data_IF_494330228613
#
_entry.id   IF_494330228613
#
_cell.length_a   1.000
_cell.length_b   1.000
_cell.length_c   1.000
_cell.angle_alpha   90.00
_cell.angle_beta   90.00
_cell.angle_gamma   90.00
#
_symmetry.space_group_name_H-M   'P 1'
#
loop_
_entity.id
_entity.type
_entity.pdbx_description
1 polymer ?
#
# COMPACT_ATOMS: atom_id res chain seq x y z
N UNK A 1 -33.81 -33.25 -59.16
CA UNK A 1 -33.14 -33.02 -58.87
C UNK A 1 -33.49 -32.01 -57.67
N UNK A 2 -33.41 -32.53 -56.46
CA UNK A 2 -34.31 -31.45 -55.26
C UNK A 2 -32.76 -31.36 -53.95
N UNK A 3 -32.89 -29.81 -54.29
CA UNK A 3 -31.78 -28.81 -53.10
C UNK A 3 -32.81 -29.16 -51.68
N UNK A 4 -31.29 -29.25 -50.90
CA UNK A 4 -31.62 -29.06 -49.54
C UNK A 4 -31.06 -27.85 -48.93
N UNK A 5 -31.68 -27.06 -48.52
CA UNK A 5 -30.98 -26.08 -47.89
C UNK A 5 -30.63 -25.93 -46.29
N UNK A 6 -29.27 -26.56 -46.02
CA UNK A 6 -29.26 -26.41 -44.61
C UNK A 6 -29.12 -25.19 -43.78
N UNK A 7 -30.47 -24.85 -42.87
CA UNK A 7 -30.35 -24.20 -41.92
C UNK A 7 -29.08 -24.35 -41.01
N UNK A 8 -28.02 -23.10 -41.09
CA UNK A 8 -26.81 -23.01 -39.75
C UNK A 8 -27.71 -22.21 -38.57
N UNK A 9 -28.15 -22.90 -37.70
CA UNK A 9 -28.45 -22.45 -36.41
C UNK A 9 -27.54 -21.55 -35.64
N UNK A 10 -26.84 -20.27 -35.46
CA UNK A 10 -26.23 -20.08 -34.68
C UNK A 10 -26.50 -19.56 -33.48
N UNK A 11 -26.09 -20.40 -32.14
CA UNK A 11 -26.37 -20.26 -30.97
C UNK A 11 -25.62 -19.14 -30.65
N UNK A 12 -26.05 -18.01 -30.36
CA UNK A 12 -25.41 -16.64 -29.72
C UNK A 12 -25.49 -17.35 -28.22
N UNK A 13 -24.02 -17.58 -27.24
CA UNK A 13 -23.66 -17.70 -25.87
C UNK A 13 -23.99 -16.41 -25.32
N UNK A 14 -24.59 -15.76 -25.22
CA UNK A 14 -24.67 -14.35 -23.92
C UNK A 14 -24.32 -14.95 -22.95
N UNK A 15 -22.74 -14.70 -22.67
CA UNK A 15 -21.91 -14.64 -21.21
C UNK A 15 -23.01 -13.52 -20.46
N UNK A 16 -23.42 -13.91 -19.66
CA UNK A 16 -23.82 -13.21 -18.32
C UNK A 16 -22.72 -12.64 -17.68
N UNK A 17 -22.06 -11.34 -17.90
CA UNK A 17 -20.96 -11.02 -16.78
C UNK A 17 -22.13 -10.63 -15.60
N UNK A 18 -21.85 -11.74 -14.31
CA UNK A 18 -22.45 -11.01 -13.48
C UNK A 18 -21.55 -9.84 -12.67
N UNK A 19 -22.43 -8.61 -12.97
CA UNK A 19 -22.01 -7.37 -11.90
C UNK A 19 -22.62 -7.46 -11.07
N UNK A 20 -21.07 -7.98 -9.99
CA UNK A 20 -20.97 -7.41 -8.67
C UNK A 20 -21.17 -5.91 -8.39
N UNK A 21 -22.57 -5.89 -7.83
CA UNK A 21 -22.67 -4.27 -7.46
C UNK A 21 -21.20 -3.83 -6.99
N UNK A 22 -20.80 -2.42 -6.45
CA UNK A 22 -20.17 -2.03 -6.02
C UNK A 22 -20.31 -2.19 -4.50
N UNK A 23 -20.17 -2.46 -3.21
CA UNK A 23 -20.32 -2.73 -1.97
C UNK A 23 -20.67 -1.21 -1.69
N UNK A 24 -21.35 -0.89 -0.61
CA UNK A 24 -21.86 0.04 -0.46
C UNK A 24 -20.45 1.48 0.62
N UNK A 25 -19.98 0.35 1.54
CA UNK A 25 -18.55 1.64 2.22
C UNK A 25 -17.60 -0.32 1.56
N UNK A 26 -16.41 0.39 1.91
CA UNK A 26 -15.22 0.23 1.80
C UNK A 26 -14.24 -0.17 3.03
N UNK A 27 -13.68 -1.16 3.50
CA UNK A 27 -12.51 -0.45 4.65
C UNK A 27 -11.35 -0.97 4.17
N UNK A 28 -10.49 0.29 3.88
CA UNK A 28 -9.09 0.26 2.51
C UNK A 28 -8.00 0.54 4.28
N UNK A 29 -7.09 0.26 3.67
CA UNK A 29 -5.90 -0.03 5.02
C UNK A 29 -4.41 0.03 4.80
N UNK A 30 -3.79 0.31 4.83
CA UNK A 30 -1.91 -0.04 4.53
C UNK A 30 -1.20 -0.42 5.45
N UNK A 31 -0.38 -1.61 5.66
CA UNK A 31 0.21 -2.27 6.63
C UNK A 31 1.69 -3.00 6.14
N UNK A 32 2.47 -2.18 6.39
CA UNK A 32 4.19 -2.36 6.09
C UNK A 32 4.45 -3.81 7.45
N UNK A 33 4.66 -4.89 6.74
CA UNK A 33 4.85 -6.36 7.06
C UNK A 33 6.19 -6.79 7.87
N UNK A 34 6.88 -5.56 7.58
CA UNK A 34 8.39 -5.55 8.12
C UNK A 34 9.28 -7.32 7.69
N UNK A 35 10.07 -6.72 6.58
CA UNK A 35 10.52 -7.99 5.55
C UNK A 35 9.80 -9.09 5.49
N UNK A 36 8.81 -9.29 5.50
CA UNK A 36 7.51 -10.78 5.00
C UNK A 36 8.09 -11.13 4.18
N UNK A 37 8.27 -12.42 3.99
CA UNK A 37 8.90 -13.32 3.02
C UNK A 37 8.48 -15.04 3.41
N UNK A 38 8.33 -15.61 2.63
CA UNK A 38 8.05 -16.93 2.53
C UNK A 38 9.35 -17.49 3.63
N UNK A 39 8.97 -18.47 4.19
CA UNK A 39 9.85 -19.21 4.98
C UNK A 39 11.05 -19.78 4.54
N UNK A 40 10.81 -20.39 3.54
CA UNK A 40 11.64 -21.02 2.39
C UNK A 40 12.07 -20.13 1.71
N UNK A 41 11.64 -18.73 0.96
CA UNK A 41 12.80 -17.83 0.37
C UNK A 41 13.88 -17.48 1.39
N UNK A 42 13.50 -17.16 2.87
CA UNK A 42 13.84 -16.54 3.89
C UNK A 42 15.51 -18.01 3.91
N UNK A 43 14.92 -18.88 4.06
CA UNK A 43 16.04 -19.92 4.34
C UNK A 43 17.09 -20.23 2.84
N UNK A 44 16.85 -19.64 1.94
CA UNK A 44 16.98 -19.80 0.54
C UNK A 44 18.14 -18.30 0.30
N UNK A 45 17.71 -17.45 1.13
CA UNK A 45 18.44 -16.14 0.81
C UNK A 45 19.76 -16.25 2.38
N UNK A 46 19.18 -17.00 3.31
CA UNK A 46 20.18 -16.73 4.62
C UNK A 46 21.81 -17.01 4.59
N UNK A 47 22.19 -18.19 3.61
CA UNK A 47 23.17 -18.33 3.14
C UNK A 47 24.68 -17.25 2.64
N UNK A 48 23.83 -16.45 1.98
CA UNK A 48 24.32 -15.09 0.84
C UNK A 48 23.60 -14.09 1.61
N UNK A 49 22.91 -13.82 3.24
CA UNK A 49 23.10 -12.92 3.12
C UNK A 49 23.87 -11.50 3.22
N UNK A 50 23.39 -10.38 2.82
CA UNK A 50 23.92 -8.87 3.08
C UNK A 50 24.77 -8.42 4.28
N UNK A 51 25.72 -8.26 4.78
CA UNK A 51 26.13 -7.36 6.23
C UNK A 51 25.57 -6.28 6.06
N UNK A 52 25.19 -5.53 6.99
CA UNK A 52 24.67 -4.12 7.41
C UNK A 52 25.42 -2.75 7.01
N UNK A 53 26.62 -3.49 6.96
CA UNK A 53 27.95 -2.14 6.41
C UNK A 53 28.07 -2.29 4.88
N UNK A 54 27.90 -3.73 4.26
CA UNK A 54 28.32 -3.78 2.60
C UNK A 54 27.12 -2.76 2.01
N UNK A 55 27.70 -1.68 0.85
CA UNK A 55 27.55 -1.03 -0.13
C UNK A 55 25.99 -1.76 -0.40
N UNK A 56 25.06 -0.78 -0.68
CA UNK A 56 23.48 -1.17 -1.76
C UNK A 56 23.82 -1.33 -3.23
N UNK A 57 23.55 -2.24 -3.43
CA UNK A 57 23.83 -2.78 -4.99
C UNK A 57 22.27 -3.10 -4.97
N UNK A 58 21.94 -2.02 -5.98
CA UNK A 58 20.53 -1.92 -6.62
C UNK A 58 19.13 -3.41 -6.33
N UNK A 59 18.50 -3.36 -7.50
CA UNK A 59 17.42 -4.17 -7.03
C UNK A 59 18.53 -5.73 -7.35
N UNK A 60 18.11 -6.50 -6.16
CA UNK A 60 18.56 -8.03 -5.46
C UNK A 60 17.97 -8.52 -4.55
N UNK A 61 17.95 -10.01 -4.91
CA UNK A 61 16.95 -10.55 -4.27
C UNK A 61 18.16 -10.87 -2.97
N UNK A 62 18.24 -9.70 -1.93
CA UNK A 62 19.23 -10.25 -0.88
C UNK A 62 17.99 -10.29 0.21
N UNK A 63 18.45 -10.17 1.18
CA UNK A 63 18.30 -10.28 2.99
C UNK A 63 19.32 -9.81 3.83
N UNK A 64 19.20 -8.53 4.48
CA UNK A 64 19.81 -8.32 5.49
C UNK A 64 20.69 -9.57 6.67
N UNK A 65 21.94 -9.57 7.18
CA UNK A 65 22.27 -10.92 7.88
C UNK A 65 21.36 -10.67 9.18
N UNK A 66 21.18 -9.45 10.18
CA UNK A 66 20.20 -8.95 11.42
C UNK A 66 19.25 -9.68 10.91
N UNK A 67 18.24 -9.30 9.94
CA UNK A 67 17.27 -9.42 9.14
C UNK A 67 17.12 -10.91 9.47
N UNK A 68 17.75 -12.06 8.29
CA UNK A 68 17.92 -13.14 8.31
C UNK A 68 17.96 -13.79 9.70
N UNK A 69 18.84 -13.41 10.54
CA UNK A 69 18.78 -14.05 12.19
C UNK A 69 17.65 -13.47 12.94
N UNK A 70 17.21 -12.44 12.75
CA UNK A 70 16.24 -11.83 13.88
C UNK A 70 14.49 -12.04 13.45
N UNK A 71 14.15 -11.96 12.07
CA UNK A 71 13.10 -11.63 11.79
C UNK A 71 12.36 -13.53 10.75
N UNK A 72 13.04 -14.25 10.86
CA UNK A 72 12.49 -15.64 10.83
C UNK A 72 11.38 -15.91 11.83
N UNK A 73 10.05 -15.81 10.86
CA UNK A 73 9.28 -15.98 11.58
C UNK A 73 8.57 -17.32 11.56
N UNK A 74 7.97 -17.99 12.39
CA UNK A 74 7.08 -19.37 13.11
C UNK A 74 6.23 -19.61 12.21
N UNK A 75 5.79 -20.39 12.19
CA UNK A 75 4.02 -21.22 11.70
C UNK A 75 3.36 -20.26 12.72
N UNK A 76 3.38 -20.41 14.01
CA UNK A 76 2.62 -19.17 14.81
C UNK A 76 2.96 -18.01 15.07
N UNK A 77 3.73 -17.78 14.35
CA UNK A 77 4.12 -15.68 14.07
C UNK A 77 3.11 -15.58 12.54
N UNK A 78 2.95 -16.45 11.41
CA UNK A 78 2.46 -16.07 10.47
C UNK A 78 1.23 -16.14 10.81
N UNK A 79 0.69 -17.27 11.71
CA UNK A 79 -0.74 -17.83 12.26
C UNK A 79 -0.77 -16.52 12.93
N UNK A 80 -0.56 -15.89 13.74
CA UNK A 80 -0.50 -14.63 14.45
C UNK A 80 -1.23 -13.28 13.66
N UNK A 81 -0.22 -13.03 12.57
CA UNK A 81 -0.18 -12.06 11.37
C UNK A 81 -1.66 -12.20 10.92
N UNK A 82 -1.90 -13.87 10.62
CA UNK A 82 -3.33 -14.03 9.56
C UNK A 82 -4.81 -13.59 10.75
N UNK A 83 -4.47 -14.51 11.79
CA UNK A 83 -5.66 -13.21 12.59
C UNK A 83 -5.76 -12.25 12.61
N UNK A 84 -4.93 -11.18 12.95
CA UNK A 84 -4.63 -9.86 13.00
C UNK A 84 -5.41 -9.17 11.84
N UNK A 85 -5.04 -9.91 10.85
CA UNK A 85 -5.33 -9.81 8.79
C UNK A 85 -7.19 -10.05 9.08
N UNK A 86 -7.26 -10.61 9.41
CA UNK A 86 -8.78 -11.40 9.94
C UNK A 86 -9.65 -10.23 10.60
N UNK A 87 -9.04 -9.77 11.62
CA UNK A 87 -9.20 -9.12 13.18
C UNK A 87 -9.92 -7.66 12.44
N UNK A 88 -8.63 -7.36 11.21
CA UNK A 88 -8.76 -5.73 10.56
C UNK A 88 -9.76 -5.92 9.55
N UNK A 89 -10.45 -7.15 9.19
CA UNK A 89 -10.79 -6.85 7.83
C UNK A 89 -11.67 -6.09 6.68
N UNK A 90 -10.21 -5.39 6.18
CA UNK A 90 -10.25 -4.66 5.34
C UNK A 90 -10.50 -5.42 3.86
N UNK A 91 -11.22 -4.78 3.11
CA UNK A 91 -11.45 -5.08 1.85
C UNK A 91 -10.06 -4.75 0.58
N UNK A 92 -9.29 -4.11 0.87
CA UNK A 92 -8.15 -3.82 0.15
C UNK A 92 -7.43 -3.00 1.28
N UNK A 93 -6.10 -3.66 1.40
CA UNK A 93 -4.45 -3.42 1.58
C UNK A 93 -3.79 -2.87 1.10
N UNK A 94 -3.03 -1.86 1.18
CA UNK A 94 -1.80 -1.27 1.08
C UNK A 94 -1.15 -2.04 1.38
N UNK A 95 0.25 -2.84 0.81
CA UNK A 95 1.16 -3.72 1.57
C UNK A 95 2.42 -3.43 1.23
N UNK A 96 3.61 -3.07 2.14
CA UNK A 96 4.60 -2.51 1.96
C UNK A 96 5.79 -3.86 2.64
N UNK A 97 7.05 -3.87 2.03
CA UNK A 97 7.86 -4.66 2.96
C UNK A 97 7.40 -6.51 2.60
N UNK A 98 6.87 -6.65 1.75
CA UNK A 98 6.49 -7.98 1.09
C UNK A 98 7.12 -8.15 0.08
N UNK A 99 7.72 -9.66 -0.17
CA UNK A 99 8.55 -10.70 -1.10
C UNK A 99 7.43 -10.86 -2.09
N UNK A 100 5.93 -10.39 -2.32
CA UNK A 100 5.10 -10.56 -3.60
C UNK A 100 4.02 -11.19 -2.80
N UNK A 101 3.18 -11.76 -4.01
CA UNK A 101 2.36 -12.94 -3.51
C UNK A 101 1.61 -14.11 -3.28
N UNK A 102 3.23 -14.69 -3.29
CA UNK A 102 3.17 -16.01 -2.49
C UNK A 102 3.33 -15.59 -1.40
N UNK A 103 4.25 -14.66 -0.61
CA UNK A 103 4.68 -14.25 1.10
C UNK A 103 3.23 -14.06 1.21
N UNK A 104 2.35 -12.79 0.52
CA UNK A 104 1.23 -12.04 0.97
C UNK A 104 0.30 -12.70 1.23
N UNK A 105 -0.35 -14.53 0.06
CA UNK A 105 -0.90 -15.28 0.86
C UNK A 105 -0.78 -15.99 2.13
N UNK A 106 0.04 -15.85 2.84
CA UNK A 106 0.11 -16.66 3.95
C UNK A 106 -0.46 -15.68 5.12
N UNK A 107 -0.83 -14.45 4.76
CA UNK A 107 -1.12 -13.81 5.84
C UNK A 107 -2.99 -13.23 5.08
N UNK A 108 -3.02 -13.43 3.77
CA UNK A 108 -4.37 -13.07 3.24
C UNK A 108 -4.48 -14.01 2.37
N UNK A 109 -5.20 -15.46 2.92
CA UNK A 109 -5.87 -16.34 1.74
C UNK A 109 -6.81 -16.05 1.17
N UNK A 110 -7.47 -15.11 1.66
CA UNK A 110 -9.13 -14.70 0.87
C UNK A 110 -9.16 -13.25 -0.04
N UNK A 111 -7.79 -13.21 -0.28
CA UNK A 111 -7.24 -12.07 -0.96
C UNK A 111 -6.79 -12.48 -2.21
N UNK A 112 -6.92 -11.46 -3.38
CA UNK A 112 -6.01 -11.07 -4.40
C UNK A 112 -4.94 -10.59 -4.42
N UNK A 113 -4.08 -10.28 -5.88
CA UNK A 113 -2.95 -9.16 -5.12
C UNK A 113 -2.49 -8.44 -6.45
N UNK A 114 -1.58 -7.43 -6.27
CA UNK A 114 -1.24 -6.59 -7.18
C UNK A 114 0.13 -6.18 -6.47
N UNK A 115 1.42 -6.55 -7.14
CA UNK A 115 2.60 -6.23 -6.35
C UNK A 115 3.47 -5.70 -7.73
N UNK A 116 4.46 -5.03 -7.11
CA UNK A 116 5.47 -4.36 -8.14
C UNK A 116 6.49 -5.49 -8.54
N UNK A 117 6.88 -5.65 -9.85
CA UNK A 117 8.03 -6.97 -10.73
C UNK A 117 8.84 -6.43 -10.32
N UNK A 118 9.65 -5.44 -9.06
CA UNK A 118 11.18 -5.32 -8.64
C UNK A 118 11.16 -6.68 -7.98
N UNK A 119 12.93 -6.89 -8.44
CA UNK A 119 13.66 -8.08 -8.35
C UNK A 119 14.19 -7.75 -6.66
N UNK A 120 13.97 -8.06 -5.64
CA UNK A 120 13.95 -7.98 -4.38
C UNK A 120 12.82 -8.22 -3.74
N UNK A 121 13.29 -8.36 -2.05
CA UNK A 121 12.28 -8.85 -1.24
C UNK A 121 11.49 -7.83 -0.41
N UNK A 122 11.68 -6.83 -0.38
CA UNK A 122 11.09 -5.67 0.04
C UNK A 122 10.06 -4.73 -1.28
N UNK A 123 9.32 -5.75 -1.48
CA UNK A 123 7.87 -4.76 -2.57
C UNK A 123 6.79 -4.26 -1.47
N UNK A 124 6.67 -3.58 -2.58
CA UNK A 124 5.04 -2.90 -2.48
C UNK A 124 3.71 -3.69 -3.12
N UNK A 125 2.87 -3.60 -2.73
CA UNK A 125 1.32 -4.01 -3.39
C UNK A 125 0.41 -3.44 -2.74
N UNK A 126 -0.73 -4.87 -2.81
CA UNK A 126 -1.93 -4.62 -2.85
C UNK A 126 -2.72 -5.72 -2.33
N UNK A 127 -3.26 -6.27 -1.33
CA UNK A 127 -4.16 -7.35 -0.86
C UNK A 127 -5.67 -6.84 -1.00
N UNK A 128 -6.13 -7.40 -1.97
CA UNK A 128 -7.83 -7.13 -2.23
C UNK A 128 -8.45 -8.36 -2.02
N UNK A 129 -9.51 -8.22 -0.94
CA UNK A 129 -10.87 -9.14 -0.86
C UNK A 129 -11.39 -9.71 -2.18
N UNK A 130 -11.58 -10.96 -2.53
CA UNK A 130 -12.01 -11.71 -3.43
C UNK A 130 -13.62 -11.19 -3.38
N UNK A 131 -13.83 -10.62 -4.80
CA UNK A 131 -15.60 -10.17 -4.77
C UNK A 131 -15.59 -8.70 -5.00
N UNK A 132 -14.49 -7.95 -4.97
CA UNK A 132 -13.89 -6.55 -5.03
C UNK A 132 -13.36 -6.13 -6.23
N UNK A 133 -13.95 -5.53 -7.53
CA UNK A 133 -13.41 -5.64 -8.45
C UNK A 133 -12.19 -4.39 -8.65
N UNK A 134 -11.07 -4.82 -9.10
CA UNK A 134 -10.24 -4.26 -9.30
C UNK A 134 -9.72 -4.53 -11.04
N UNK A 135 -8.59 -3.40 -10.95
CA UNK A 135 -7.24 -3.68 -11.91
C UNK A 135 -6.45 -3.25 -11.45
N UNK A 136 -5.09 -3.97 -11.44
CA UNK A 136 -3.85 -3.70 -11.72
C UNK A 136 -3.00 -2.86 -12.32
N UNK A 137 -2.94 -1.24 -11.75
CA UNK A 137 -2.26 -0.16 -12.34
C UNK A 137 -0.85 -0.66 -12.95
N UNK A 138 -0.52 0.69 -13.64
CA UNK A 138 1.13 0.75 -13.73
C UNK A 138 1.57 0.62 -12.48
N UNK A 139 3.04 0.36 -12.51
CA UNK A 139 3.94 0.65 -11.90
C UNK A 139 4.99 2.10 -11.39
N UNK A 140 4.73 2.75 -10.64
CA UNK A 140 5.54 4.12 -10.81
C UNK A 140 6.70 3.86 -10.53
N UNK A 141 7.66 3.48 -11.49
CA UNK A 141 9.00 2.96 -11.27
C UNK A 141 9.86 3.97 -11.05
N UNK A 142 9.96 5.17 -11.60
CA UNK A 142 10.43 6.19 -10.79
C UNK A 142 10.65 6.92 -9.47
N UNK A 143 9.83 6.26 -9.00
CA UNK A 143 9.69 6.24 -7.55
C UNK A 143 10.83 5.30 -6.78
N UNK A 144 11.67 4.55 -7.22
CA UNK A 144 12.23 3.61 -7.41
C UNK A 144 14.05 4.52 -7.44
N UNK A 145 14.12 5.20 -7.91
CA UNK A 145 15.27 5.89 -8.36
C UNK A 145 16.34 5.01 -8.58
N UNK A 146 15.73 3.98 -10.31
CA UNK A 146 16.47 3.05 -10.88
C UNK A 146 16.78 2.19 -9.97
N UNK A 147 15.36 1.53 -9.14
CA UNK A 147 15.50 -0.16 -8.45
C UNK A 147 16.53 0.36 -7.34
N UNK A 148 16.82 1.31 -6.80
CA UNK A 148 17.69 1.20 -5.43
C UNK A 148 16.81 1.37 -4.20
N UNK A 149 15.36 1.36 -4.21
CA UNK A 149 14.43 1.67 -3.19
C UNK A 149 12.95 0.86 -4.10
N UNK A 150 11.93 1.32 -3.29
CA UNK A 150 10.92 0.35 -3.60
C UNK A 150 10.22 1.57 -4.73
N UNK A 151 9.50 0.34 -5.54
CA UNK A 151 8.39 0.90 -7.04
C UNK A 151 7.16 1.21 -6.32
N UNK A 152 6.48 2.29 -6.26
CA UNK A 152 5.05 2.71 -6.28
C UNK A 152 4.23 1.30 -6.80
N UNK A 153 3.02 1.18 -6.86
CA UNK A 153 2.30 0.34 -7.18
C UNK A 153 0.84 0.81 -7.44
N UNK A 154 0.05 1.15 -8.61
CA UNK A 154 -1.26 1.47 -8.56
C UNK A 154 -2.43 0.59 -8.64
N UNK A 155 -3.32 0.81 -8.12
CA UNK A 155 -4.53 0.12 -8.26
C UNK A 155 -6.52 0.81 -8.10
N UNK A 156 -6.38 0.15 -9.38
CA UNK A 156 -8.00 0.82 -10.18
C UNK A 156 -8.78 -0.22 -9.54
N UNK A 157 -10.00 0.25 -8.40
CA UNK A 157 -10.87 -0.52 -7.91
C UNK A 157 -12.79 0.46 -8.83
N UNK A 158 -13.27 -0.93 -9.23
CA UNK A 158 -14.38 -0.95 -10.32
C UNK A 158 -14.14 -0.11 -11.30
N UNK A 159 -13.16 -1.13 -12.15
CA UNK A 159 -12.47 0.19 -13.22
C UNK A 159 -13.55 0.17 -14.64
N UNK A 160 -13.14 1.31 -15.01
CA UNK A 160 -14.28 1.55 -16.11
C UNK A 160 -15.74 1.55 -15.58
N UNK A 161 -16.29 1.77 -14.68
CA UNK A 161 -17.46 2.60 -13.99
C UNK A 161 -17.32 3.86 -13.46
N UNK A 162 -18.20 4.31 -13.28
CA UNK A 162 -18.54 5.54 -12.24
C UNK A 162 -18.19 5.62 -11.07
N UNK A 163 -17.89 4.61 -10.92
CA UNK A 163 -17.19 4.50 -9.28
C UNK A 163 -15.68 4.08 -9.22
N UNK A 164 -15.42 4.27 -10.12
CA UNK A 164 -13.55 4.16 -10.53
C UNK A 164 -12.98 5.11 -9.21
N UNK A 165 -11.84 4.40 -8.73
CA UNK A 165 -11.33 4.90 -7.63
C UNK A 165 -9.45 4.39 -8.24
N UNK A 166 -8.66 5.27 -7.90
CA UNK A 166 -7.50 4.97 -7.85
C UNK A 166 -6.20 5.18 -6.64
N UNK A 167 -5.60 4.34 -6.52
CA UNK A 167 -4.90 4.06 -5.47
C UNK A 167 -3.18 3.87 -5.56
N UNK A 168 -2.87 4.41 -4.70
CA UNK A 168 -1.02 4.21 -4.74
C UNK A 168 -0.67 3.75 -3.98
N UNK A 169 -0.10 2.37 -3.61
CA UNK A 169 1.13 2.01 -2.52
C UNK A 169 2.31 2.62 -2.76
N UNK A 170 2.26 3.25 -1.64
CA UNK A 170 4.44 3.59 -1.39
C UNK A 170 4.98 3.02 -0.09
N UNK A 171 6.12 3.31 -0.47
CA UNK A 171 7.35 2.97 0.93
C UNK A 171 8.40 3.88 0.32
N UNK A 172 8.56 4.98 1.15
CA UNK A 172 9.02 6.13 0.42
C UNK A 172 10.61 5.66 1.54
N UNK A 173 11.81 6.67 1.20
CA UNK A 173 13.15 5.79 1.67
C UNK A 173 13.16 6.57 3.18
N UNK A 174 13.59 5.44 3.57
CA UNK A 174 13.39 5.67 5.31
C UNK A 174 15.07 6.71 5.49
N UNK A 175 15.61 6.44 6.72
CA UNK A 175 16.51 7.47 7.19
C UNK A 175 16.48 8.92 7.45
N UNK A 176 15.90 9.75 6.77
CA UNK A 176 15.55 11.01 6.72
C UNK A 176 14.02 11.89 7.80
N UNK A 177 13.81 10.66 8.83
CA UNK A 177 12.78 10.73 9.68
C UNK A 177 12.39 12.11 10.68
N UNK A 178 13.48 13.32 10.58
CA UNK A 178 13.59 13.83 11.33
C UNK A 178 14.28 15.27 10.90
N UNK A 179 15.48 14.81 10.13
CA UNK A 179 16.20 16.07 9.38
C UNK A 179 15.34 16.79 8.14
N UNK A 180 16.18 17.73 8.27
CA UNK A 180 15.56 18.43 6.74
C UNK A 180 15.79 17.88 5.56
N UNK A 181 14.85 17.60 4.62
CA UNK A 181 15.02 17.25 3.37
C UNK A 181 16.14 17.88 2.54
N UNK A 182 16.31 19.19 2.98
CA UNK A 182 17.56 19.37 1.99
C UNK A 182 19.03 19.76 2.92
N UNK A 183 18.81 18.55 3.80
CA UNK A 183 20.13 18.27 4.50
C UNK A 183 21.09 17.44 3.72
N UNK A 184 22.39 17.23 4.12
CA UNK A 184 23.30 16.49 3.24
C UNK A 184 23.49 15.14 3.39
N UNK A 185 22.96 14.65 4.35
CA UNK A 185 22.12 13.37 4.61
C UNK A 185 21.66 12.73 3.19
N UNK A 186 22.43 11.58 2.84
CA UNK A 186 22.01 10.87 1.78
C UNK A 186 20.47 10.56 0.96
N UNK A 187 20.27 10.02 2.80
CA UNK A 187 18.82 9.13 2.97
C UNK A 187 17.85 10.20 2.13
N UNK A 188 18.27 11.39 3.12
CA UNK A 188 17.15 13.02 2.64
C UNK A 188 17.48 13.39 1.25
N UNK A 189 18.36 13.16 0.93
CA UNK A 189 18.73 13.78 -0.62
C UNK A 189 17.95 12.57 -1.73
N UNK A 190 17.70 11.24 -1.38
CA UNK A 190 17.17 10.13 -1.76
C UNK A 190 15.33 10.81 -2.09
N UNK A 191 14.99 11.02 -0.37
CA UNK A 191 13.58 11.04 -0.35
C UNK A 191 13.30 12.20 -1.10
N UNK A 192 13.78 12.97 -0.84
CA UNK A 192 13.63 14.68 -1.63
C UNK A 192 13.41 14.34 -3.05
N UNK A 193 14.24 13.58 -3.65
CA UNK A 193 14.03 13.06 -5.21
C UNK A 193 12.65 12.09 -5.61
N UNK A 194 12.13 11.80 -4.66
CA UNK A 194 11.24 10.90 -4.75
C UNK A 194 9.58 12.02 -4.95
N UNK A 195 9.75 12.95 -3.87
CA UNK A 195 8.81 13.75 -3.90
C UNK A 195 8.07 14.10 -5.65
N UNK A 196 9.21 14.87 -6.55
CA UNK A 196 8.26 15.38 -7.61
C UNK A 196 7.72 14.38 -8.51
N UNK A 197 8.12 13.03 -8.09
CA UNK A 197 7.63 11.72 -9.00
C UNK A 197 6.28 11.60 -8.28
N UNK A 198 6.05 11.46 -6.71
CA UNK A 198 4.76 11.04 -6.03
C UNK A 198 3.32 12.32 -7.10
N UNK A 199 4.60 13.41 -6.72
CA UNK A 199 3.26 14.99 -7.27
C UNK A 199 2.73 14.93 -8.64
N UNK A 200 4.07 14.27 -9.27
CA UNK A 200 3.60 14.33 -10.90
C UNK A 200 2.03 13.20 -11.09
N UNK A 201 2.23 11.78 -10.54
CA UNK A 201 1.06 11.17 -10.00
C UNK A 201 -0.41 11.97 -9.64
N UNK A 202 -0.16 12.26 -8.58
CA UNK A 202 -0.94 12.95 -7.72
C UNK A 202 -2.14 14.22 -8.80
N UNK A 203 -0.96 14.84 -9.28
CA UNK A 203 -1.56 15.97 -10.54
C UNK A 203 -2.26 15.20 -11.54
N UNK A 204 -1.57 14.09 -12.00
CA UNK A 204 -2.03 13.33 -13.24
C UNK A 204 -3.55 13.31 -12.47
N UNK A 205 -4.04 12.31 -11.48
CA UNK A 205 -4.95 11.90 -11.00
C UNK A 205 -5.95 13.06 -10.71
N UNK A 206 -5.65 14.23 -10.59
CA UNK A 206 -6.23 15.31 -10.01
C UNK A 206 -7.05 15.70 -11.43
N UNK A 207 -6.04 16.29 -12.57
CA UNK A 207 -6.28 16.42 -13.97
C UNK A 207 -7.11 15.70 -14.66
N UNK A 208 -7.05 14.04 -14.51
CA UNK A 208 -8.04 13.32 -14.63
C UNK A 208 -9.43 13.77 -13.95
N UNK A 209 -9.72 14.59 -13.25
CA UNK A 209 -10.62 14.08 -12.11
C UNK A 209 -11.05 12.86 -11.38
N UNK A 210 -9.88 11.95 -11.13
CA UNK A 210 -10.66 10.72 -10.72
C UNK A 210 -10.26 10.80 -9.06
N UNK A 211 -11.41 10.29 -8.30
CA UNK A 211 -10.60 9.96 -7.07
C UNK A 211 -10.27 9.17 -6.31
N UNK A 212 -8.83 9.72 -5.39
CA UNK A 212 -7.75 9.43 -5.26
C UNK A 212 -7.10 8.66 -4.10
N UNK A 213 -6.40 8.05 -3.17
CA UNK A 213 -5.56 7.69 -2.29
C UNK A 213 -4.46 7.37 -2.52
N UNK A 214 -2.91 7.89 -1.94
CA UNK A 214 -1.71 7.38 -1.59
C UNK A 214 -1.91 6.89 0.31
N UNK A 215 -1.29 5.41 -0.40
CA UNK A 215 -1.19 4.64 1.26
C UNK A 215 0.11 4.05 1.11
N UNK A 216 0.78 4.21 2.60
CA UNK A 216 1.40 3.26 2.74
C UNK A 216 2.52 4.20 3.91
N UNK A 217 3.83 3.41 3.95
CA UNK A 217 4.79 4.26 4.49
C UNK A 217 5.76 4.86 4.00
N UNK A 218 5.52 6.45 5.18
CA UNK A 218 6.13 7.87 4.36
C UNK A 218 7.53 7.67 4.76
N UNK A 219 7.62 6.97 5.89
CA UNK A 219 8.84 7.25 6.68
C UNK A 219 9.13 8.55 8.01
N UNK A 220 8.23 9.20 8.03
CA UNK A 220 8.01 10.40 8.35
C UNK A 220 6.82 10.86 8.52
N UNK A 221 6.70 11.80 10.40
CA UNK A 221 5.90 12.44 10.70
C UNK A 221 5.37 13.35 9.73
N UNK A 222 4.24 13.61 9.19
CA UNK A 222 3.92 14.61 8.02
C UNK A 222 3.67 16.22 8.74
N UNK A 223 2.96 15.55 10.12
CA UNK A 223 2.72 16.25 11.16
C UNK A 223 3.59 17.34 11.94
N UNK A 224 4.97 16.98 11.90
CA UNK A 224 5.78 17.32 12.58
C UNK A 224 7.20 17.65 11.72
N UNK A 225 6.91 17.69 10.51
CA UNK A 225 8.23 18.42 9.59
C UNK A 225 9.09 19.35 10.37
N UNK A 226 10.52 19.78 9.54
CA UNK A 226 11.07 20.90 9.87
C UNK A 226 10.31 21.63 8.59
N UNK A 227 10.68 23.01 9.23
CA UNK A 227 10.27 24.32 8.20
C UNK A 227 11.32 24.09 6.74
N UNK A 228 10.61 24.46 5.81
CA UNK A 228 11.56 24.27 4.35
C UNK A 228 11.03 23.26 3.49
N UNK A 229 11.36 23.04 2.97
CA UNK A 229 11.01 21.31 2.26
C UNK A 229 10.44 20.16 2.68
N UNK A 230 9.48 20.08 2.64
CA UNK A 230 8.65 18.56 3.56
C UNK A 230 7.71 17.90 2.24
N UNK A 231 7.63 16.84 2.73
CA UNK A 231 6.72 15.82 1.59
C UNK A 231 5.28 16.59 1.59
N UNK A 232 4.40 16.84 2.76
CA UNK A 232 3.34 17.53 2.73
C UNK A 232 3.09 18.95 1.97
N UNK A 233 4.03 19.90 2.17
CA UNK A 233 4.02 20.77 1.48
C UNK A 233 4.49 20.60 -0.22
N UNK A 234 5.03 19.90 -0.81
CA UNK A 234 5.03 19.38 -1.69
C UNK A 234 4.12 18.79 -2.74
N UNK A 235 3.38 17.63 -2.31
CA UNK A 235 2.01 16.84 -2.20
C UNK A 235 0.65 17.59 -2.05
N UNK A 236 0.89 18.65 -1.03
CA UNK A 236 -0.73 19.33 -1.03
C UNK A 236 -0.45 21.08 -1.34
N UNK A 237 -0.12 20.87 -2.62
CA UNK A 237 0.55 22.49 -2.81
C UNK A 237 -0.79 22.96 -3.81
N UNK A 238 -1.86 22.06 -3.95
CA UNK A 238 -3.32 22.74 -4.85
C UNK A 238 -2.53 23.34 -6.29
N UNK A 239 -1.58 22.49 -6.47
CA UNK A 239 -1.64 22.75 -8.52
C UNK A 239 -1.31 21.35 -8.70
N UNK A 240 -2.45 20.90 -9.92
CA UNK A 240 -3.74 21.63 -10.00
C UNK A 240 -4.12 22.30 -8.64
N UNK A 241 -5.41 22.77 -8.95
CA UNK A 241 -6.47 23.46 -7.66
C UNK A 241 -7.38 22.22 -7.31
N UNK A 242 -7.35 21.02 -8.14
CA UNK A 242 -8.39 20.02 -8.05
C UNK A 242 -7.22 18.73 -6.50
N UNK A 243 -5.71 19.35 -6.98
CA UNK A 243 -4.62 18.07 -6.36
C UNK A 243 -5.46 18.44 -4.79
N UNK A 244 -5.87 19.43 -4.13
CA UNK A 244 -5.64 19.19 -2.59
C UNK A 244 -6.00 17.83 -1.86
N UNK A 245 -5.33 17.84 -0.88
CA UNK A 245 -5.15 16.52 -0.23
C UNK A 245 -5.95 16.51 0.83
N UNK A 246 -6.35 15.24 1.60
CA UNK A 246 -7.17 15.11 3.35
C UNK A 246 -5.71 13.97 4.01
N UNK A 247 -5.10 14.70 5.30
CA UNK A 247 -4.74 13.47 5.62
C UNK A 247 -5.23 13.15 6.67
N UNK A 248 -5.73 11.89 6.63
CA UNK A 248 -7.07 11.00 7.50
C UNK A 248 -6.08 10.94 8.77
N UNK A 249 -5.26 10.92 9.14
CA UNK A 249 -4.38 10.89 10.64
C UNK A 249 -4.48 12.03 11.28
N UNK A 250 -4.92 13.13 10.90
CA UNK A 250 -4.70 14.80 11.22
C UNK A 250 -5.30 14.61 12.46
N UNK A 251 -5.11 15.16 13.55
CA UNK A 251 -6.12 15.20 15.22
C UNK A 251 -5.74 13.99 15.61
N UNK A 252 -5.38 12.97 14.89
CA UNK A 252 -5.48 11.96 15.92
C UNK A 252 -4.14 11.46 16.50
N UNK A 253 -4.87 10.57 17.88
CA UNK A 253 -3.51 10.08 18.87
C UNK A 253 -2.96 8.84 18.76
N UNK A 254 -1.45 9.43 18.40
CA UNK A 254 -0.56 8.45 18.20
C UNK A 254 -0.44 7.42 19.38
N UNK A 255 -0.54 5.76 19.19
CA UNK A 255 0.19 5.20 20.22
C UNK A 255 1.16 4.23 19.37
N UNK A 256 1.75 3.49 20.02
CA UNK A 256 2.86 2.66 19.87
C UNK A 256 2.59 1.72 19.42
N UNK A 257 2.67 0.35 18.34
CA UNK A 257 1.98 -1.20 18.65
C UNK A 257 2.44 -1.85 19.39
N UNK A 258 4.26 -1.92 19.60
CA UNK A 258 4.92 -2.59 20.75
C UNK A 258 5.35 -1.45 21.28
N UNK A 259 5.63 -2.69 22.23
CA UNK A 259 6.55 -1.84 23.44
C UNK A 259 7.71 -1.70 23.19
N UNK A 260 8.17 -2.33 21.89
CA UNK A 260 9.71 -1.85 21.72
C UNK A 260 9.99 -0.68 20.80
N UNK A 261 8.38 -0.40 20.20
CA UNK A 261 8.94 0.77 19.63
C UNK A 261 9.26 1.81 19.81
N UNK A 262 9.71 2.76 19.78
CA UNK A 262 9.89 4.41 19.93
C UNK A 262 9.36 5.44 19.17
N UNK A 263 8.52 5.26 17.96
CA UNK A 263 7.99 6.03 17.04
C UNK A 263 6.99 7.21 17.53
N UNK A 264 7.54 8.65 17.53
CA UNK A 264 6.99 9.48 18.04
C UNK A 264 5.15 9.73 17.80
N UNK A 265 5.32 9.36 16.13
CA UNK A 265 4.13 9.92 15.50
C UNK A 265 3.96 8.88 14.68
N UNK A 266 2.58 9.06 13.63
CA UNK A 266 2.24 8.31 12.85
C UNK A 266 3.56 8.42 11.51
N UNK A 267 3.62 6.95 10.65
CA UNK A 267 5.24 7.05 9.81
C UNK A 267 4.08 6.13 8.35
N UNK A 268 2.86 5.87 8.81
CA UNK A 268 1.93 5.27 7.90
C UNK A 268 0.67 5.81 7.52
N UNK A 269 0.34 6.26 6.30
CA UNK A 269 -0.47 6.64 6.17
C UNK A 269 -1.97 6.77 5.09
N UNK A 270 -2.73 7.07 5.10
CA UNK A 270 -3.79 7.15 4.24
C UNK A 270 -3.95 8.72 3.63
N UNK A 271 -3.93 8.93 2.36
CA UNK A 271 -4.02 10.62 2.30
C UNK A 271 -4.56 10.47 0.75
N UNK A 272 -6.02 11.02 1.24
CA UNK A 272 -7.36 10.93 0.03
C UNK A 272 -7.09 12.29 -0.31
N UNK A 273 -7.75 12.29 -2.20
CA UNK A 273 -8.10 13.71 -2.92
C UNK A 273 -9.18 13.86 -1.96
N UNK A 274 -9.24 15.31 -1.98
CA UNK A 274 -10.35 16.34 -1.39
C UNK A 274 -11.96 15.53 -1.95
N UNK A 275 -11.73 15.14 -3.55
CA UNK A 275 -12.85 14.00 -4.37
C UNK A 275 -13.14 13.05 -3.18
N UNK A 276 -12.33 11.67 -2.75
CA UNK A 276 -12.41 10.90 -2.25
C UNK A 276 -13.05 11.17 -0.58
N UNK A 277 -12.22 11.84 -0.11
CA UNK A 277 -12.76 12.09 1.06
C UNK A 277 -14.09 12.23 1.67
N UNK A 278 -15.26 12.61 0.57
CA UNK A 278 -16.14 13.01 0.62
C UNK A 278 -16.81 11.50 1.29
N UNK A 279 -16.39 10.25 0.72
CA UNK A 279 -16.70 9.41 1.06
C UNK A 279 -16.35 9.03 2.58
N UNK A 280 -15.42 9.69 3.07
CA UNK A 280 -14.90 9.26 4.61
C UNK A 280 -15.79 9.29 5.38
N UNK A 281 -15.97 8.21 5.94
CA UNK A 281 -17.28 7.89 7.46
C UNK A 281 -16.22 8.34 8.30
N UNK A 282 -17.00 9.16 9.20
CA UNK A 282 -16.91 10.09 9.95
C UNK A 282 -15.83 9.36 11.28
N UNK A 283 -15.32 9.35 11.99
CA UNK A 283 -14.48 9.05 13.00
C UNK A 283 -13.95 7.38 12.44
N UNK A 284 -13.26 7.35 10.97
CA UNK A 284 -13.99 5.73 11.18
C UNK A 284 -12.02 5.85 10.83
N UNK A 285 -11.02 6.69 11.11
CA UNK A 285 -9.83 6.45 10.73
C UNK A 285 -9.04 5.43 12.33
N UNK A 286 -8.72 4.30 12.10
CA UNK A 286 -8.13 3.34 13.12
C UNK A 286 -6.55 2.85 13.39
N UNK A 287 -6.14 2.52 14.11
CA UNK A 287 -5.15 1.26 13.99
C UNK A 287 -5.30 0.46 14.51
N UNK A 288 -5.09 -0.56 13.70
CA UNK A 288 -5.72 -2.04 14.16
C UNK A 288 -4.06 -2.50 15.53
N UNK A 289 -4.17 -2.23 17.05
CA UNK A 289 -3.22 -3.11 17.33
C UNK A 289 -3.02 -3.87 18.20
N UNK A 290 -1.76 -4.24 18.26
CA UNK A 290 -1.47 -6.37 18.56
C UNK A 290 -1.99 -6.25 19.87
N UNK A 291 -2.73 -7.41 20.04
CA UNK A 291 -2.76 -7.74 21.64
C UNK A 291 -1.46 -8.11 22.07
N UNK A 292 -1.43 -7.43 23.68
CA UNK A 292 -0.61 -7.85 24.26
C UNK A 292 0.69 -9.31 24.63
N UNK A 293 0.15 -10.62 24.19
CA UNK A 293 0.64 -11.46 24.32
C UNK A 293 1.05 -11.82 22.62
N UNK A 294 0.77 -11.37 21.76
CA UNK A 294 1.14 -11.57 20.48
C UNK A 294 2.02 -10.52 19.82
N UNK A 295 2.21 -9.21 20.68
CA UNK A 295 3.51 -8.68 20.75
C UNK A 295 4.57 -8.03 21.69
N UNK A 296 4.49 -9.20 22.60
CA UNK A 296 5.42 -9.80 23.39
C UNK A 296 6.12 -11.13 23.15
N UNK A 297 5.34 -11.95 22.77
CA UNK A 297 5.48 -13.33 22.12
C UNK A 297 5.88 -14.00 20.82
N UNK A 298 5.50 -13.00 20.08
CA UNK A 298 5.28 -13.29 18.32
C UNK A 298 5.98 -12.54 17.95
N UNK A 299 6.76 -12.63 16.70
CA UNK A 299 7.54 -11.87 16.13
C UNK A 299 6.36 -11.29 14.40
N UNK A 300 5.72 -10.12 15.28
CA UNK A 300 5.11 -9.58 14.65
C UNK A 300 5.31 -8.90 13.39
N UNK A 301 4.51 -7.21 13.01
CA UNK A 301 5.46 -6.33 12.48
C UNK A 301 6.10 -5.48 13.22
N UNK A 302 6.84 -4.51 13.35
CA UNK A 302 6.64 -3.08 13.70
C UNK A 302 6.40 -2.08 13.45
N UNK A 303 5.26 -2.46 12.68
CA UNK A 303 4.00 -1.89 11.83
C UNK A 303 3.00 -2.34 12.39
N UNK A 304 1.82 -1.35 13.09
CA UNK A 304 0.40 -1.92 12.98
C UNK A 304 -0.48 -1.33 12.06
N UNK A 305 -1.64 -1.80 11.18
CA UNK A 305 -2.32 -1.39 10.29
C UNK A 305 -3.08 -0.14 10.38
N UNK A 306 -3.04 0.81 10.02
CA UNK A 306 -4.06 2.07 10.16
C UNK A 306 -4.59 1.75 8.72
N UNK A 307 -6.46 1.75 9.14
CA UNK A 307 -7.24 1.85 8.58
C UNK A 307 -8.34 3.36 8.42
N UNK A 308 -8.66 2.79 7.54
CA UNK A 308 -10.50 3.97 7.26
C UNK A 308 -11.67 3.13 6.43
N UNK A 309 -12.76 4.07 7.17
CA UNK A 309 -14.19 3.26 5.99
C UNK A 309 -14.08 4.69 5.26
N UNK A 310 -14.56 4.07 3.76
CA UNK A 310 -15.08 4.99 2.55
C UNK A 310 -16.74 4.41 2.28
N UNK A 311 -17.32 5.81 1.81
CA UNK A 311 -18.59 5.43 1.07
C UNK A 311 -18.24 5.52 -0.18
N UNK A 312 -18.72 4.33 -0.84
CA UNK A 312 -18.21 3.97 -2.19
C UNK A 312 -19.03 5.41 -3.36
N UNK A 313 -20.25 5.53 -3.22
CA UNK A 313 -21.15 6.69 -4.35
C UNK A 313 -20.55 8.02 -3.88
N UNK A 314 -20.41 8.34 -2.34
CA UNK A 314 -19.44 9.84 -1.64
C UNK A 314 -18.58 10.25 -2.26
N UNK A 315 -17.47 8.94 -2.38
CA UNK A 315 -15.93 9.13 -2.68
C UNK A 315 -16.11 9.40 -4.18
N UNK A 316 -16.99 8.96 -4.71
CA UNK A 316 -16.97 9.09 -6.97
C UNK A 316 -17.64 10.34 -6.66
N UNK A 317 -18.68 11.21 -6.18
CA UNK A 317 -20.24 12.14 -6.45
C UNK A 317 -20.97 11.58 -6.82
N UNK A 318 -21.49 10.10 -6.75
CA UNK A 318 -22.49 9.86 -7.46
C UNK A 318 -23.62 10.00 -6.50
N UNK A 319 -24.55 10.20 -7.15
CA UNK A 319 -25.86 10.52 -6.20
C UNK A 319 -26.05 9.14 -5.82
N UNK A 320 -26.55 8.48 -5.13
CA UNK A 320 -27.69 7.59 -4.02
C UNK A 320 -29.10 7.06 -4.85
#
# INVERSE_FOLDING_TARGET
MKNRAALFAASLLAFATSSHAAPAELKIATWNLEWFMTPETLRALTPACTPADAPRIGARRSVPCDVAQGLARSREDIAALKRHARALGADVIALQEVDGPEAARLVFPDHEFCFSGRIAVQNNGFAIRRGVPFLCGPELTDLSLNDDVRRGVELRLFPGTAKEMRLLSVHLKSGCARDSLESTRASCGELARQLPVLERWIDAQAADHKPFAVLGDFNRDLRREPAGLSIWTEIDDADPPDADLVNTADGKAFQNCMNSQTFSGYIDYIILSRQMARGLVRDSFGRELFPPKDAQRRKMSDHCPVFIRLRVADAVGVAG
#
